data_IF_404181755837
#
_entry.id   IF_404181755837
#
_cell.length_a   1.000
_cell.length_b   1.000
_cell.length_c   1.000
_cell.angle_alpha   90.00
_cell.angle_beta   90.00
_cell.angle_gamma   90.00
#
_symmetry.space_group_name_H-M   'P 1'
#
loop_
_entity.id
_entity.type
_entity.pdbx_description
1 polymer ?
#
# COMPACT_ATOMS: atom_id res chain seq x y z
N UNK A 1 56.92 9.58 -51.16
CA UNK A 1 56.93 8.10 -50.98
C UNK A 1 56.40 8.03 -49.31
N UNK A 2 55.16 6.83 -49.75
CA UNK A 2 54.77 5.75 -48.78
C UNK A 2 53.39 6.43 -48.10
N UNK A 3 51.88 6.52 -48.18
CA UNK A 3 50.69 5.18 -47.98
C UNK A 3 51.07 4.86 -46.82
N UNK A 4 49.87 4.92 -45.85
CA UNK A 4 48.45 4.23 -45.88
C UNK A 4 48.24 4.79 -44.53
N UNK A 5 46.90 4.59 -44.22
CA UNK A 5 45.42 3.69 -44.84
C UNK A 5 44.47 4.32 -43.10
N UNK A 6 43.44 4.26 -43.92
CA UNK A 6 42.04 4.07 -43.38
C UNK A 6 41.81 3.45 -41.96
N UNK A 7 41.09 4.23 -41.31
CA UNK A 7 39.94 3.60 -40.66
C UNK A 7 38.72 3.88 -40.61
N UNK A 8 37.84 2.77 -40.84
CA UNK A 8 36.40 2.69 -41.25
C UNK A 8 35.54 2.97 -39.91
N UNK A 9 34.32 2.78 -39.95
CA UNK A 9 33.19 2.57 -39.35
C UNK A 9 32.38 3.40 -38.49
N UNK A 10 31.40 4.33 -38.94
CA UNK A 10 30.21 4.15 -38.27
C UNK A 10 29.61 4.71 -37.37
N UNK A 11 28.74 5.32 -36.87
CA UNK A 11 27.10 4.26 -36.74
C UNK A 11 25.75 5.13 -36.71
N UNK A 12 24.59 4.72 -37.26
CA UNK A 12 23.52 6.02 -37.91
C UNK A 12 23.17 6.65 -36.43
N UNK A 13 22.51 7.73 -36.55
CA UNK A 13 22.06 8.08 -35.77
C UNK A 13 20.51 7.58 -36.58
N UNK A 14 20.40 7.19 -35.36
CA UNK A 14 18.34 6.20 -35.59
C UNK A 14 17.81 6.95 -34.60
N UNK A 15 16.95 7.90 -34.98
CA UNK A 15 15.96 8.76 -34.16
C UNK A 15 14.35 7.99 -34.31
N UNK A 16 14.75 6.87 -33.18
CA UNK A 16 13.10 6.14 -32.89
C UNK A 16 12.65 6.62 -31.44
N UNK A 17 11.21 7.42 -32.24
CA UNK A 17 10.61 7.61 -30.93
C UNK A 17 9.68 6.49 -30.56
N UNK A 18 9.90 6.72 -29.82
CA UNK A 18 8.62 5.24 -28.89
C UNK A 18 8.22 5.73 -27.25
N UNK A 19 7.09 5.25 -26.90
CA UNK A 19 5.81 6.06 -26.23
C UNK A 19 6.43 5.91 -24.84
N UNK A 20 6.68 7.42 -24.29
CA UNK A 20 6.69 7.37 -22.48
C UNK A 20 6.06 6.39 -21.70
N UNK A 21 6.29 5.33 -21.60
CA UNK A 21 5.88 4.30 -20.47
C UNK A 21 7.09 3.24 -20.63
N UNK A 22 7.94 3.05 -20.44
CA UNK A 22 9.45 2.57 -20.23
C UNK A 22 10.36 3.04 -18.94
N UNK A 23 10.20 3.48 -17.98
CA UNK A 23 10.93 4.18 -17.17
C UNK A 23 10.75 3.58 -15.58
N UNK A 24 9.56 3.20 -15.46
CA UNK A 24 9.69 2.62 -14.12
C UNK A 24 10.33 0.59 -14.15
N UNK A 25 11.54 0.71 -13.88
CA UNK A 25 12.32 -0.42 -13.91
C UNK A 25 12.22 -0.54 -12.35
N UNK A 26 11.81 -2.08 -11.79
CA UNK A 26 12.05 -2.21 -10.41
C UNK A 26 13.43 -1.66 -10.31
N UNK A 27 14.85 -1.73 -10.84
CA UNK A 27 15.99 -0.98 -10.35
C UNK A 27 16.11 0.39 -9.76
N UNK A 28 14.78 1.16 -10.67
CA UNK A 28 15.16 2.41 -10.49
C UNK A 28 14.09 2.58 -9.36
N UNK A 29 13.08 1.94 -9.04
CA UNK A 29 12.51 1.87 -7.96
C UNK A 29 12.68 1.27 -6.71
N UNK A 30 14.07 0.42 -6.50
CA UNK A 30 14.73 0.42 -5.69
C UNK A 30 15.95 1.02 -5.44
N UNK A 31 16.35 1.90 -5.95
CA UNK A 31 17.58 3.05 -5.88
C UNK A 31 16.85 3.92 -5.18
N UNK A 32 15.83 4.80 -6.14
CA UNK A 32 14.58 5.75 -5.45
C UNK A 32 14.24 4.78 -4.05
N UNK A 33 14.25 3.95 -3.43
CA UNK A 33 14.09 3.46 -1.99
C UNK A 33 15.26 3.39 -1.36
N UNK A 34 16.36 3.62 -1.51
CA UNK A 34 17.83 3.74 -1.44
C UNK A 34 18.12 5.00 -1.27
N UNK A 35 17.75 5.58 -1.76
CA UNK A 35 18.40 7.20 -1.61
C UNK A 35 17.04 7.73 -0.64
N UNK A 36 15.67 7.52 -0.45
CA UNK A 36 15.11 7.59 0.68
C UNK A 36 15.44 6.66 1.98
N UNK A 37 16.50 6.98 2.56
CA UNK A 37 17.26 6.36 3.65
C UNK A 37 16.03 6.32 4.81
N UNK A 38 15.48 5.67 4.88
CA UNK A 38 14.48 5.03 6.18
C UNK A 38 13.65 4.07 5.58
N UNK A 39 13.59 3.74 4.76
CA UNK A 39 12.40 2.00 3.73
C UNK A 39 12.16 1.09 5.07
N UNK A 40 10.65 1.50 5.41
CA UNK A 40 10.02 0.85 6.17
C UNK A 40 9.60 -0.45 5.31
N UNK A 41 9.54 -1.48 6.18
CA UNK A 41 9.42 -3.07 5.05
C UNK A 41 7.72 -3.00 4.99
N UNK A 42 7.05 -1.97 5.34
CA UNK A 42 5.78 -2.16 4.81
C UNK A 42 5.53 -1.29 3.99
N UNK A 43 6.40 0.34 3.51
CA UNK A 43 6.27 0.45 2.13
C UNK A 43 7.44 0.01 1.39
N UNK A 44 7.64 -1.29 1.38
CA UNK A 44 7.83 -2.37 0.32
C UNK A 44 7.33 -3.78 0.44
N UNK A 45 6.26 -3.73 1.56
CA UNK A 45 5.18 -4.57 1.23
C UNK A 45 4.17 -3.96 -0.19
N UNK A 46 4.27 -2.48 -0.25
CA UNK A 46 2.75 -2.57 -0.68
C UNK A 46 3.14 -2.50 -2.02
N UNK A 47 1.99 -2.82 -2.77
CA UNK A 47 2.31 -2.89 -4.35
C UNK A 47 2.51 -1.41 -5.30
N UNK A 48 1.89 -0.72 -4.62
CA UNK A 48 2.27 0.71 -5.48
C UNK A 48 2.65 2.04 -5.03
N UNK A 49 3.08 3.28 -5.25
CA UNK A 49 3.76 4.24 -4.49
C UNK A 49 2.74 4.82 -3.34
N UNK A 50 1.59 4.57 -4.01
CA UNK A 50 0.41 5.70 -3.35
C UNK A 50 0.09 4.30 -1.93
N UNK A 51 -0.05 3.19 -2.18
CA UNK A 51 -0.16 1.94 -0.79
C UNK A 51 1.10 2.71 -0.03
N UNK A 52 2.19 2.61 -0.52
CA UNK A 52 3.55 2.40 0.19
C UNK A 52 3.77 4.03 0.79
N UNK A 53 2.84 5.08 0.15
CA UNK A 53 2.79 6.23 0.72
C UNK A 53 1.86 6.45 2.08
N UNK A 54 0.86 5.97 2.19
CA UNK A 54 -0.14 5.43 2.79
C UNK A 54 0.68 5.03 4.27
N UNK A 55 1.26 3.93 3.79
CA UNK A 55 1.59 2.70 4.73
C UNK A 55 3.03 3.48 5.37
N UNK A 56 3.86 4.40 5.03
CA UNK A 56 5.17 4.86 5.34
C UNK A 56 4.68 6.18 6.92
N UNK A 57 3.17 6.79 6.31
CA UNK A 57 2.55 7.62 6.64
C UNK A 57 2.26 7.48 8.20
N UNK A 58 1.50 5.70 7.81
CA UNK A 58 1.05 5.34 9.31
C UNK A 58 1.92 5.01 10.03
N UNK A 59 3.25 4.18 9.89
CA UNK A 59 4.19 3.91 10.88
C UNK A 59 4.92 5.11 11.03
N UNK A 60 5.16 6.26 10.34
CA UNK A 60 5.62 7.24 11.23
C UNK A 60 5.09 8.14 11.74
N UNK A 61 3.69 8.59 11.78
CA UNK A 61 2.63 9.12 12.30
C UNK A 61 2.27 8.00 14.02
N UNK A 62 2.06 7.00 13.64
CA UNK A 62 1.76 6.09 14.59
C UNK A 62 2.95 5.46 15.55
N UNK A 63 3.95 5.81 15.34
CA UNK A 63 5.08 4.81 15.37
C UNK A 63 4.91 3.47 15.64
N UNK A 64 4.20 3.11 14.60
CA UNK A 64 4.08 1.32 14.95
C UNK A 64 4.94 0.44 13.45
N UNK A 65 5.22 -0.52 14.01
CA UNK A 65 5.67 -1.45 13.53
C UNK A 65 4.85 -1.65 11.69
N UNK A 66 6.01 -2.20 11.18
CA UNK A 66 5.68 -2.34 9.45
C UNK A 66 5.10 -3.31 9.80
N UNK A 67 4.71 -4.25 9.78
CA UNK A 67 3.50 -5.08 10.08
C UNK A 67 2.57 -4.74 10.54
N UNK A 68 1.97 -4.13 11.56
CA UNK A 68 0.73 -3.51 12.23
C UNK A 68 0.51 -2.46 11.42
N UNK A 69 1.53 -1.83 10.75
CA UNK A 69 0.78 -0.74 9.30
C UNK A 69 0.12 -1.36 8.61
N UNK A 70 0.54 -2.23 7.79
CA UNK A 70 0.74 -3.17 6.59
C UNK A 70 -0.74 -3.86 7.09
N UNK A 71 -0.82 -5.10 8.43
CA UNK A 71 -2.26 -5.59 8.82
C UNK A 71 -3.02 -4.80 9.16
N UNK A 72 -2.60 -3.37 10.07
CA UNK A 72 -3.77 -2.51 10.17
C UNK A 72 -4.47 -1.84 8.82
N UNK A 73 -4.14 -1.58 7.93
CA UNK A 73 -4.31 -0.86 6.59
C UNK A 73 -5.44 -2.26 5.91
N UNK A 74 -4.56 -3.20 5.79
CA UNK A 74 -4.81 -4.20 5.07
C UNK A 74 -6.45 -4.92 6.08
N UNK A 75 -6.53 -4.80 6.98
CA UNK A 75 -7.70 -5.24 8.27
C UNK A 75 -8.84 -4.44 7.97
N UNK A 76 -8.26 -2.61 8.25
CA UNK A 76 -9.72 -1.96 7.91
C UNK A 76 -9.98 -1.71 6.33
N UNK A 77 -9.02 -1.91 5.36
CA UNK A 77 -9.64 -2.13 3.79
C UNK A 77 -10.68 -3.42 4.04
N UNK A 78 -10.18 -4.07 4.25
CA UNK A 78 -11.11 -5.68 3.96
C UNK A 78 -12.08 -5.63 4.77
N UNK A 79 -12.24 -4.74 5.72
CA UNK A 79 -13.77 -4.15 6.63
C UNK A 79 -14.40 -3.44 5.72
N UNK A 80 -14.09 -2.80 4.95
CA UNK A 80 -14.63 -1.19 3.89
C UNK A 80 -14.79 -2.49 3.11
N UNK A 81 -13.88 -3.38 2.20
CA UNK A 81 -14.46 -4.20 0.95
C UNK A 81 -15.27 -4.74 1.26
N UNK A 82 -15.91 -5.58 2.64
CA UNK A 82 -17.18 -5.81 2.66
C UNK A 82 -18.02 -5.46 3.53
N UNK A 83 -17.86 -4.09 3.61
CA UNK A 83 -19.29 -2.94 4.03
C UNK A 83 -19.26 -2.32 2.74
N UNK A 84 -18.62 -1.75 1.61
CA UNK A 84 -18.89 -0.72 0.67
C UNK A 84 -19.18 -1.33 -0.46
N UNK A 85 -20.58 -1.17 -1.31
CA UNK A 85 -20.61 -1.67 -2.53
C UNK A 85 -19.40 -1.65 -3.83
N UNK A 86 -19.79 -2.73 -4.42
CA UNK A 86 -18.65 -3.22 -5.11
C UNK A 86 -18.18 -1.39 -6.16
N UNK A 87 -19.33 -1.02 -6.25
CA UNK A 87 -19.44 0.20 -7.15
C UNK A 87 -18.18 1.50 -6.44
N UNK A 88 -18.35 1.74 -4.94
CA UNK A 88 -17.75 2.13 -4.46
C UNK A 88 -16.18 1.96 -4.14
N UNK A 89 -16.48 1.04 -3.86
CA UNK A 89 -14.79 0.12 -4.03
C UNK A 89 -13.99 0.25 -5.10
N UNK A 90 -14.64 0.08 -5.92
CA UNK A 90 -13.77 0.29 -7.63
C UNK A 90 -13.96 1.99 -7.59
N UNK A 91 -14.20 2.28 -7.09
CA UNK A 91 -14.09 3.87 -7.20
C UNK A 91 -13.20 4.38 -6.45
N UNK A 92 -12.59 3.85 -5.58
CA UNK A 92 -11.73 3.59 -4.37
C UNK A 92 -10.24 3.40 -5.16
N UNK A 93 -10.39 1.89 -5.71
CA UNK A 93 -9.34 1.02 -6.16
C UNK A 93 -8.91 1.79 -7.72
N UNK A 94 -9.67 3.32 -8.36
CA UNK A 94 -9.06 3.65 -9.37
C UNK A 94 -8.68 4.98 -8.57
N UNK A 95 -9.02 5.36 -7.67
CA UNK A 95 -8.28 6.84 -7.20
C UNK A 95 -7.21 6.45 -6.49
N UNK A 96 -7.01 4.88 -6.12
CA UNK A 96 -5.45 4.68 -4.96
C UNK A 96 -5.47 3.22 -5.59
N UNK A 97 -4.65 3.18 -7.14
CA UNK A 97 -3.97 1.86 -7.78
C UNK A 97 -3.15 1.63 -6.39
N UNK A 98 -3.24 -0.11 -6.70
CA UNK A 98 -3.27 -0.57 -5.48
C UNK A 98 -3.63 -1.32 -4.54
N UNK A 99 -4.93 -0.32 -4.24
CA UNK A 99 -5.33 -0.34 -2.76
C UNK A 99 -6.43 -1.88 -2.22
N UNK A 100 -7.14 -2.59 -4.12
CA UNK A 100 -7.27 -3.61 -4.14
C UNK A 100 -6.48 -4.94 -3.75
N UNK A 101 -5.34 -4.55 -4.16
CA UNK A 101 -3.77 -5.54 -3.61
C UNK A 101 -3.96 -5.62 -2.34
N UNK A 102 -3.85 -4.58 -1.74
CA UNK A 102 -3.60 -4.20 0.19
C UNK A 102 -4.99 -4.59 0.63
N UNK A 103 -5.77 -4.55 0.30
CA UNK A 103 -7.22 -4.81 0.70
C UNK A 103 -7.93 -6.50 0.31
N UNK A 104 -7.49 -7.20 -0.95
CA UNK A 104 -7.63 -8.54 -1.49
C UNK A 104 -6.76 -9.46 -0.80
N UNK A 105 -5.78 -8.67 0.21
CA UNK A 105 -5.23 -10.34 0.66
C UNK A 105 -3.45 -10.25 -0.09
N UNK A 106 -3.64 -9.30 -1.11
CA UNK A 106 -2.03 -8.82 -2.21
C UNK A 106 -0.88 -9.11 -1.12
N UNK A 107 -1.03 -8.01 0.20
CA UNK A 107 -0.22 -7.77 1.08
C UNK A 107 -0.22 -8.57 2.01
N UNK A 108 -1.25 -9.76 2.47
CA UNK A 108 -0.79 -10.81 3.16
C UNK A 108 0.67 -11.87 2.86
N UNK A 109 0.83 -12.32 1.72
CA UNK A 109 2.08 -12.71 1.25
C UNK A 109 3.32 -12.02 1.83
N UNK A 110 3.55 -10.84 1.71
CA UNK A 110 4.51 -9.80 2.08
C UNK A 110 4.47 -10.14 3.35
N UNK A 111 3.34 -9.96 3.94
CA UNK A 111 3.20 -9.77 5.38
C UNK A 111 3.51 -11.00 6.10
N UNK A 112 3.21 -12.20 5.20
CA UNK A 112 3.32 -13.61 5.85
C UNK A 112 5.00 -13.87 5.35
N UNK A 113 5.31 -12.85 4.51
CA UNK A 113 7.31 -13.11 4.23
C UNK A 113 7.72 -12.60 5.79
N UNK A 114 7.21 -11.23 6.12
CA UNK A 114 7.61 -10.88 7.30
C UNK A 114 7.76 -11.86 8.79
N UNK A 115 6.20 -11.82 8.94
CA UNK A 115 5.99 -12.53 9.93
C UNK A 115 6.27 -14.51 10.19
N UNK A 116 6.46 -15.08 9.44
CA UNK A 116 7.14 -16.54 8.61
C UNK A 116 7.90 -16.80 9.58
N UNK A 117 8.63 -15.80 9.69
CA UNK A 117 9.89 -15.64 10.59
C UNK A 117 9.78 -16.00 11.74
N UNK A 118 8.36 -15.84 12.51
CA UNK A 118 7.82 -15.60 13.45
C UNK A 118 7.31 -16.44 14.01
N UNK A 119 5.91 -17.05 12.73
CA UNK A 119 5.32 -18.77 12.86
C UNK A 119 3.84 -17.47 13.19
N UNK A 120 3.79 -16.54 12.81
CA UNK A 120 2.26 -16.01 13.12
C UNK A 120 1.55 -15.50 12.15
N UNK A 121 1.79 -15.60 10.91
CA UNK A 121 0.97 -15.82 9.86
C UNK A 121 0.03 -16.16 9.44
N UNK A 122 -0.23 -17.80 9.86
CA UNK A 122 -0.97 -18.62 9.46
C UNK A 122 -2.88 -17.85 10.54
N UNK A 123 -2.54 -17.36 12.07
CA UNK A 123 -3.85 -16.69 12.45
C UNK A 123 -4.21 -15.55 12.08
N UNK A 124 -3.00 -14.65 11.59
CA UNK A 124 -3.54 -13.45 11.07
C UNK A 124 -4.46 -13.45 9.60
N UNK A 125 -3.89 -14.54 8.89
CA UNK A 125 -4.77 -14.67 7.30
C UNK A 125 -6.08 -14.86 7.78
N UNK A 126 -6.56 -15.67 9.21
CA UNK A 126 -7.72 -16.26 9.20
C UNK A 126 -8.57 -14.97 10.19
N UNK A 127 -7.56 -14.21 10.86
CA UNK A 127 -8.07 -12.96 11.26
C UNK A 127 -8.67 -11.64 10.51
N UNK A 128 -7.75 -11.45 9.39
CA UNK A 128 -7.84 -10.18 8.30
C UNK A 128 -8.69 -10.94 7.39
N UNK A 129 -8.71 -12.06 6.65
CA UNK A 129 -9.15 -12.51 6.14
C UNK A 129 -11.10 -12.85 5.69
N UNK A 130 -11.34 -13.03 7.18
CA UNK A 130 -12.62 -12.62 8.07
C UNK A 130 -13.13 -11.09 8.83
N UNK A 131 -12.85 -9.93 8.63
CA UNK A 131 -13.28 -8.67 8.71
C UNK A 131 -14.54 -8.47 8.30
N UNK A 132 -15.43 -8.74 9.23
CA UNK A 132 -16.36 -8.26 8.79
C UNK A 132 -17.47 -6.97 9.68
N UNK A 133 -17.03 -7.00 10.81
CA UNK A 133 -17.25 -5.59 11.89
C UNK A 133 -16.08 -5.00 12.78
N UNK A 134 -16.42 -4.43 13.18
CA UNK A 134 -15.72 -3.08 14.37
C UNK A 134 -14.85 -4.55 15.13
N UNK A 135 -15.51 -5.55 15.67
CA UNK A 135 -15.26 -6.49 16.40
C UNK A 135 -13.56 -7.62 16.07
N UNK A 136 -13.86 -7.78 14.70
CA UNK A 136 -13.10 -8.69 13.98
C UNK A 136 -12.34 -7.74 13.59
N UNK A 137 -12.04 -6.45 13.47
CA UNK A 137 -11.20 -5.66 12.97
C UNK A 137 -10.11 -5.54 14.48
N UNK A 138 -11.41 -5.50 15.69
CA UNK A 138 -10.22 -5.68 17.04
C UNK A 138 -9.27 -6.49 16.65
N UNK A 139 -10.04 -8.14 16.49
CA UNK A 139 -9.20 -9.00 16.92
C UNK A 139 -7.92 -9.25 16.10
N UNK A 140 -8.50 -8.12 14.71
CA UNK A 140 -7.14 -8.41 13.66
C UNK A 140 -5.94 -7.88 14.16
N UNK A 141 -6.43 -6.66 14.62
CA UNK A 141 -5.40 -5.69 15.47
C UNK A 141 -4.44 -6.49 16.70
N UNK A 142 -5.87 -7.01 17.37
CA UNK A 142 -4.74 -7.49 18.51
C UNK A 142 -4.09 -8.85 18.39
N UNK A 143 -4.23 -9.25 17.41
CA UNK A 143 -3.44 -10.40 16.71
C UNK A 143 -2.44 -9.92 16.05
N UNK A 144 -2.07 -8.85 15.39
CA UNK A 144 -0.91 -7.78 15.07
C UNK A 144 -0.15 -7.34 16.71
N UNK A 145 -0.82 -7.67 17.49
CA UNK A 145 -0.30 -7.09 18.72
C UNK A 145 -0.27 -5.40 19.20
N UNK A 146 -1.32 -4.79 18.08
CA UNK A 146 -2.01 -3.56 18.03
C UNK A 146 -3.00 -2.89 19.31
N UNK A 147 -2.79 -1.71 20.19
CA UNK A 147 -4.10 -1.78 20.54
C UNK A 147 -5.12 -1.39 19.80
N UNK A 148 -6.39 -1.44 20.37
CA UNK A 148 -7.62 -1.74 19.77
C UNK A 148 -8.19 -0.12 19.37
N UNK A 149 -7.57 0.79 20.15
CA UNK A 149 -7.56 2.16 20.35
C UNK A 149 -6.73 2.85 18.96
N UNK A 150 -5.69 2.22 18.50
CA UNK A 150 -5.04 2.74 17.53
C UNK A 150 -5.97 2.65 16.19
N UNK A 151 -6.97 1.76 15.88
CA UNK A 151 -8.39 1.63 15.13
C UNK A 151 -8.21 3.45 14.83
N UNK A 152 -8.59 3.86 15.91
CA UNK A 152 -9.58 5.39 15.67
C UNK A 152 -8.46 6.17 15.29
N UNK A 153 -7.22 6.02 15.39
CA UNK A 153 -6.02 6.94 15.22
C UNK A 153 -5.44 6.55 14.00
N UNK A 154 -5.89 5.39 13.23
CA UNK A 154 -5.26 4.97 11.73
C UNK A 154 -6.58 5.21 10.79
N UNK A 155 -8.23 5.28 11.32
CA UNK A 155 -9.05 5.65 10.21
C UNK A 155 -9.10 7.27 10.16
N UNK A 156 -8.97 8.14 10.91
CA UNK A 156 -8.75 9.76 10.15
C UNK A 156 -7.57 9.93 9.46
N UNK A 157 -6.05 8.81 9.57
CA UNK A 157 -5.01 9.31 8.83
C UNK A 157 -5.26 8.56 7.20
N UNK A 158 -5.93 7.50 7.10
CA UNK A 158 -6.28 6.94 6.14
C UNK A 158 -7.44 7.47 5.31
N UNK A 159 -8.29 8.09 6.46
CA UNK A 159 -9.34 9.34 5.67
C UNK A 159 -8.62 10.17 4.99
N UNK A 160 -7.73 10.82 5.38
CA UNK A 160 -7.08 12.37 5.11
C UNK A 160 -6.30 11.72 3.69
N UNK A 161 -5.44 9.98 3.90
CA UNK A 161 -4.47 10.14 2.32
C UNK A 161 -5.86 9.62 1.70
N UNK A 162 -6.25 8.99 2.10
CA UNK A 162 -7.80 8.83 0.55
C UNK A 162 -7.99 10.17 0.04
N UNK A 163 -8.58 11.13 0.71
CA UNK A 163 -9.19 12.24 0.77
C UNK A 163 -8.33 13.04 -0.65
N UNK A 164 -6.33 12.89 -0.16
CA UNK A 164 -5.79 13.30 -1.25
C UNK A 164 -5.50 13.12 -2.61
N UNK A 165 -5.43 11.53 -2.46
CA UNK A 165 -5.46 10.84 -3.34
C UNK A 165 -7.09 11.01 -4.06
N UNK A 166 -7.78 11.64 -4.19
CA UNK A 166 -9.53 12.43 -4.84
C UNK A 166 -10.38 11.30 -4.62
N UNK A 167 -10.15 10.55 -3.44
CA UNK A 167 -11.74 9.77 -2.91
C UNK A 167 -12.63 10.51 -2.60
N UNK A 168 -13.70 10.61 -3.24
CA UNK A 168 -14.83 11.37 -2.94
C UNK A 168 -15.31 11.53 -1.79
N UNK A 169 -15.67 12.76 -1.34
CA UNK A 169 -16.42 12.96 0.12
C UNK A 169 -17.49 11.93 0.68
N UNK A 170 -18.14 11.68 -0.14
CA UNK A 170 -19.13 10.84 0.40
C UNK A 170 -18.65 9.25 0.71
N UNK A 171 -17.71 8.80 -0.32
CA UNK A 171 -16.97 7.30 0.23
C UNK A 171 -16.07 7.69 1.62
N UNK A 172 -15.49 8.64 1.59
CA UNK A 172 -14.65 9.16 2.81
C UNK A 172 -15.48 8.80 3.74
N UNK A 173 -16.82 9.17 3.84
CA UNK A 173 -17.75 9.42 5.03
C UNK A 173 -18.33 8.11 5.33
N UNK A 174 -18.37 7.32 4.07
CA UNK A 174 -18.75 5.53 4.24
C UNK A 174 -17.56 4.92 5.28
N UNK A 175 -16.30 5.17 4.82
CA UNK A 175 -15.21 4.82 4.94
C UNK A 175 -15.15 4.71 6.76
N UNK A 176 -15.18 6.08 7.27
CA UNK A 176 -15.37 6.92 7.97
C UNK A 176 -16.14 5.95 8.94
N UNK A 177 -17.56 6.17 8.19
CA UNK A 177 -18.79 5.31 9.49
C UNK A 177 -18.32 3.73 9.68
N UNK A 178 -17.97 3.14 8.62
CA UNK A 178 -17.43 1.77 9.43
C UNK A 178 -16.32 1.68 10.04
N UNK A 179 -15.47 2.19 9.92
CA UNK A 179 -14.13 2.34 11.16
C UNK A 179 -14.83 2.74 12.37
N UNK A 180 -15.50 3.40 12.42
CA UNK A 180 -16.49 3.96 13.62
C UNK A 180 -15.70 4.86 14.14
N UNK A 181 -14.95 5.49 12.90
CA UNK A 181 -14.19 7.25 12.85
C UNK A 181 -15.51 7.95 13.03
N UNK A 182 -16.17 7.99 12.38
CA UNK A 182 -17.70 9.03 12.48
C UNK A 182 -18.11 9.02 13.48
N UNK A 183 -18.60 8.75 14.92
CA UNK A 183 -18.84 8.81 15.60
C UNK A 183 -19.12 10.13 16.37
N UNK A 184 -19.30 11.47 15.83
CA UNK A 184 -18.97 12.68 16.60
C UNK A 184 -20.45 13.71 16.07
N UNK A 185 -21.52 13.38 16.20
CA UNK A 185 -21.99 14.40 16.70
C UNK A 185 -21.85 15.75 17.13
#
# INVERSE_FOLDING_TARGET
MKISRGFALASLMTLAASPVFAGFTLDDLTKAASSMQGGDAATKAAPTSETAGLLGALTSQLNVKPEQAVGGAAAMLGLAKNQLSSTDYSELAKSVPGIDKLSGGGELGALAGLLGSNGKAAGLDNALGTVKDTKDLNNAFSALGMDTGMIGQFAPLILQYLGQQGVGGSLLQSLGSIWGAGTGT
#
